data_IF_633046029321
#
_entry.id   IF_633046029321
#
_cell.length_a   1.000
_cell.length_b   1.000
_cell.length_c   1.000
_cell.angle_alpha   90.00
_cell.angle_beta   90.00
_cell.angle_gamma   90.00
#
_symmetry.space_group_name_H-M   'P 1'
#
loop_
_entity.id
_entity.type
_entity.pdbx_description
1 polymer ?
#
# COMPACT_ATOMS: atom_id res chain seq x y z
N UNK A 1 61.46 -25.63 19.02
CA UNK A 1 60.91 -24.64 20.16
C UNK A 1 59.65 -24.46 19.53
N UNK A 2 58.34 -25.07 19.95
CA UNK A 2 57.01 -25.15 18.92
C UNK A 2 56.21 -23.68 19.20
N UNK A 3 56.36 -23.28 17.92
CA UNK A 3 55.07 -22.29 18.01
C UNK A 3 53.98 -22.60 17.67
N UNK A 4 52.74 -23.28 18.51
CA UNK A 4 51.79 -24.18 18.70
C UNK A 4 50.72 -22.81 18.41
N UNK A 5 50.73 -22.00 17.23
CA UNK A 5 49.29 -21.28 17.27
C UNK A 5 47.79 -22.20 17.40
N UNK A 6 47.57 -21.62 18.83
CA UNK A 6 45.92 -22.14 19.20
C UNK A 6 45.23 -21.96 17.50
N UNK A 7 45.02 -23.56 17.21
CA UNK A 7 43.56 -23.45 15.97
C UNK A 7 42.43 -23.85 17.29
N UNK A 8 41.51 -22.48 17.83
CA UNK A 8 40.54 -22.58 18.22
C UNK A 8 39.35 -22.48 17.24
N UNK A 9 38.65 -23.43 16.73
CA UNK A 9 38.09 -23.35 15.55
C UNK A 9 36.66 -22.71 15.91
N UNK A 10 36.31 -22.09 15.34
CA UNK A 10 35.61 -21.09 15.43
C UNK A 10 33.43 -21.44 15.84
N UNK A 11 33.13 -20.95 16.83
CA UNK A 11 31.87 -21.22 17.52
C UNK A 11 30.89 -20.47 16.88
N UNK A 12 29.62 -21.23 16.60
CA UNK A 12 28.34 -20.73 16.33
C UNK A 12 27.31 -21.32 17.43
N UNK A 13 26.34 -20.18 17.81
CA UNK A 13 25.24 -20.52 18.39
C UNK A 13 23.99 -20.92 17.17
N UNK A 14 23.79 -22.46 17.98
CA UNK A 14 22.54 -22.77 17.33
C UNK A 14 21.53 -22.70 17.60
N UNK A 15 20.34 -23.08 16.58
CA UNK A 15 19.05 -22.54 16.52
C UNK A 15 18.33 -23.34 15.74
N UNK A 16 16.83 -23.76 15.90
CA UNK A 16 15.99 -24.69 15.13
C UNK A 16 14.91 -23.08 14.05
N UNK A 17 15.14 -23.47 12.78
CA UNK A 17 13.75 -22.82 12.06
C UNK A 17 12.92 -24.43 11.57
N UNK A 18 11.84 -24.61 11.58
CA UNK A 18 10.98 -25.28 10.68
C UNK A 18 12.04 -26.69 11.06
N UNK A 19 12.36 -27.27 12.17
CA UNK A 19 13.20 -28.45 12.02
C UNK A 19 14.41 -28.33 11.72
N UNK A 20 14.80 -27.34 11.14
CA UNK A 20 16.22 -27.31 10.17
C UNK A 20 17.24 -26.33 11.01
N UNK A 21 18.15 -26.94 10.95
CA UNK A 21 18.93 -26.18 12.34
C UNK A 21 20.65 -25.11 11.76
N UNK A 22 19.94 -23.97 12.32
CA UNK A 22 20.87 -22.87 11.42
C UNK A 22 21.79 -22.04 12.63
N UNK A 23 22.85 -21.48 12.26
CA UNK A 23 23.49 -21.09 13.28
C UNK A 23 24.25 -19.13 12.82
N UNK A 24 24.42 -18.76 13.78
CA UNK A 24 24.92 -17.23 13.69
C UNK A 24 26.34 -17.77 14.78
N UNK A 25 27.26 -16.60 13.99
CA UNK A 25 28.65 -16.74 14.54
C UNK A 25 28.86 -16.00 16.23
N UNK A 26 28.98 -16.59 17.35
CA UNK A 26 28.96 -16.34 18.55
C UNK A 26 29.70 -14.65 18.56
N UNK A 27 30.32 -14.57 17.95
CA UNK A 27 31.19 -13.39 18.20
C UNK A 27 30.27 -11.59 17.67
N UNK A 28 29.26 -12.38 17.06
CA UNK A 28 28.03 -11.40 16.50
C UNK A 28 26.75 -11.42 17.40
N UNK A 29 26.63 -12.53 18.66
CA UNK A 29 25.74 -12.39 18.85
C UNK A 29 25.43 -11.83 20.93
N UNK A 30 24.71 -11.24 21.15
CA UNK A 30 25.23 -10.32 22.43
C UNK A 30 24.21 -11.05 23.39
N UNK A 31 23.12 -11.34 23.25
CA UNK A 31 22.37 -12.29 24.41
C UNK A 31 21.37 -13.24 23.69
N UNK A 32 20.89 -14.39 24.32
CA UNK A 32 19.54 -15.11 23.91
C UNK A 32 18.63 -14.73 25.06
N UNK A 33 17.35 -14.62 25.08
CA UNK A 33 16.31 -13.97 25.60
C UNK A 33 15.59 -14.82 25.52
N UNK A 34 14.49 -15.30 26.53
CA UNK A 34 12.89 -15.98 26.42
C UNK A 34 11.88 -15.24 25.29
N UNK A 35 11.17 -16.26 25.12
CA UNK A 35 10.19 -15.49 24.40
C UNK A 35 9.57 -14.12 25.18
N UNK A 36 9.49 -13.07 25.06
CA UNK A 36 8.55 -11.82 25.85
C UNK A 36 7.73 -10.89 24.54
N UNK A 37 6.97 -10.47 25.48
CA UNK A 37 5.69 -9.92 24.61
C UNK A 37 6.42 -8.63 23.55
N UNK A 38 6.45 -8.51 22.17
CA UNK A 38 7.07 -7.58 21.11
C UNK A 38 5.75 -6.62 21.07
N UNK A 39 5.90 -5.47 20.75
CA UNK A 39 5.36 -4.18 20.65
C UNK A 39 4.92 -4.23 19.18
N UNK A 40 4.20 -4.67 17.95
CA UNK A 40 3.97 -4.38 17.10
C UNK A 40 4.13 -3.06 16.76
N UNK A 41 4.99 -2.99 15.61
CA UNK A 41 5.04 -1.89 14.69
C UNK A 41 4.22 -1.51 13.54
N UNK A 42 2.99 -0.83 13.30
CA UNK A 42 2.58 -0.09 12.17
C UNK A 42 3.40 -0.16 10.93
N UNK A 43 2.87 -0.62 9.69
CA UNK A 43 3.24 -0.53 8.19
C UNK A 43 4.55 -0.89 8.37
N UNK A 44 5.46 -2.07 8.94
CA UNK A 44 6.45 -2.89 8.67
C UNK A 44 6.18 -4.17 7.63
N UNK A 45 7.61 -4.59 7.27
CA UNK A 45 7.29 -6.11 6.69
C UNK A 45 6.58 -7.00 7.50
N UNK A 46 5.88 -7.79 6.75
CA UNK A 46 5.45 -8.97 7.58
C UNK A 46 6.80 -9.90 8.83
N UNK A 47 7.63 -10.02 8.13
CA UNK A 47 9.04 -10.47 8.84
C UNK A 47 9.76 -9.60 9.86
N UNK A 48 8.67 -8.02 9.94
CA UNK A 48 9.21 -7.73 11.35
C UNK A 48 7.93 -8.07 12.51
N UNK A 49 8.18 -8.39 13.49
CA UNK A 49 7.18 -9.05 14.58
C UNK A 49 6.84 -7.36 15.50
N UNK A 50 8.03 -6.76 15.57
CA UNK A 50 7.92 -5.29 16.13
C UNK A 50 9.07 -4.59 16.93
N UNK A 51 8.96 -4.65 18.12
CA UNK A 51 10.02 -3.79 18.60
C UNK A 51 9.55 -4.45 20.26
N UNK A 52 11.39 -4.63 20.84
CA UNK A 52 10.99 -4.90 22.42
C UNK A 52 12.20 -3.98 23.04
N UNK A 53 11.61 -3.56 24.27
CA UNK A 53 12.57 -3.14 25.40
C UNK A 53 14.00 -4.15 25.70
N UNK A 54 15.17 -3.39 25.12
CA UNK A 54 16.51 -4.46 25.77
C UNK A 54 16.97 -3.33 26.61
N UNK A 55 17.06 -3.48 28.22
CA UNK A 55 17.76 -2.53 28.95
C UNK A 55 17.77 -1.19 28.59
N UNK A 56 16.61 -0.59 28.51
CA UNK A 56 16.51 0.53 28.20
C UNK A 56 17.06 1.58 26.45
N UNK A 57 17.15 0.42 25.35
CA UNK A 57 17.08 0.39 24.22
C UNK A 57 16.42 0.07 23.18
N UNK A 58 15.86 0.52 22.24
CA UNK A 58 14.72 0.03 21.18
C UNK A 58 15.23 -1.36 20.27
N UNK A 59 14.68 -2.17 20.48
CA UNK A 59 15.41 -3.11 19.26
C UNK A 59 14.58 -3.67 18.65
N UNK A 60 14.48 -3.46 17.40
CA UNK A 60 13.62 -4.07 16.39
C UNK A 60 13.62 -5.94 16.01
N UNK A 61 12.48 -6.27 15.95
CA UNK A 61 12.46 -8.34 16.46
C UNK A 61 11.83 -8.52 14.51
N UNK A 62 12.79 -9.42 14.29
CA UNK A 62 12.40 -10.09 13.27
C UNK A 62 12.23 -11.41 13.79
N UNK A 63 11.06 -11.95 13.02
CA UNK A 63 10.52 -13.38 12.51
C UNK A 63 11.28 -14.24 11.86
N UNK A 64 12.44 -15.07 11.90
CA UNK A 64 13.19 -15.93 11.09
C UNK A 64 12.39 -16.63 10.24
N UNK A 65 11.37 -17.01 10.68
CA UNK A 65 10.46 -17.58 9.54
C UNK A 65 9.98 -17.32 8.74
N UNK A 66 9.17 -16.42 9.25
CA UNK A 66 8.84 -15.27 7.91
C UNK A 66 9.81 -14.86 7.12
N UNK A 67 10.62 -14.19 7.45
CA UNK A 67 11.75 -13.62 7.00
C UNK A 67 12.72 -14.47 5.90
N UNK A 68 12.35 -15.80 6.26
CA UNK A 68 12.63 -17.44 5.17
C UNK A 68 11.64 -17.99 4.60
N UNK A 69 10.56 -16.96 4.51
CA UNK A 69 9.75 -17.13 3.50
C UNK A 69 9.11 -18.89 4.33
N UNK A 70 8.98 -19.33 5.44
CA UNK A 70 8.57 -20.15 5.98
C UNK A 70 7.42 -19.62 6.58
N UNK A 71 6.25 -20.72 7.15
CA UNK A 71 5.05 -20.65 7.69
C UNK A 71 5.42 -19.98 9.39
N UNK A 72 4.77 -18.86 9.46
CA UNK A 72 4.77 -18.66 11.00
C UNK A 72 4.65 -20.28 11.99
N UNK A 73 4.84 -20.02 12.87
CA UNK A 73 4.46 -21.16 14.18
C UNK A 73 4.05 -20.42 15.39
N UNK A 74 3.24 -21.17 15.94
CA UNK A 74 3.01 -20.82 17.82
C UNK A 74 3.82 -20.52 18.49
N UNK A 75 3.73 -19.34 19.11
CA UNK A 75 4.84 -19.28 20.65
C UNK A 75 4.49 -20.42 21.47
N UNK A 76 5.71 -20.91 21.74
CA UNK A 76 6.13 -22.09 22.36
C UNK A 76 7.49 -21.76 23.84
N UNK A 77 6.95 -22.61 24.86
CA UNK A 77 8.21 -22.12 25.68
C UNK A 77 9.51 -22.32 25.23
N UNK A 78 9.54 -23.26 24.46
CA UNK A 78 10.92 -23.05 23.66
C UNK A 78 11.47 -22.22 22.39
N UNK A 79 10.56 -21.61 22.34
CA UNK A 79 10.62 -19.95 21.53
C UNK A 79 11.31 -18.61 22.23
N UNK A 80 12.28 -18.27 21.35
CA UNK A 80 13.73 -17.24 21.99
C UNK A 80 14.00 -16.34 20.51
N UNK A 81 13.91 -15.19 21.26
CA UNK A 81 15.15 -14.15 20.65
C UNK A 81 16.75 -13.92 21.14
N UNK A 82 17.26 -13.91 19.54
CA UNK A 82 18.76 -13.93 19.93
C UNK A 82 18.27 -12.56 19.73
N UNK A 83 19.97 -12.01 20.20
CA UNK A 83 20.05 -11.04 20.10
C UNK A 83 21.40 -10.59 19.34
N UNK A 84 21.53 -10.04 18.30
CA UNK A 84 22.91 -9.61 17.57
C UNK A 84 23.37 -8.45 16.97
N UNK A 85 24.35 -8.33 16.73
CA UNK A 85 24.85 -7.05 15.87
C UNK A 85 25.41 -7.34 14.56
N UNK A 86 24.33 -6.13 13.79
CA UNK A 86 24.40 -6.13 12.39
C UNK A 86 24.99 -5.32 12.11
N UNK A 87 25.44 -5.36 10.73
CA UNK A 87 25.99 -3.86 10.07
C UNK A 87 24.83 -3.58 8.90
N UNK A 88 24.35 -2.29 9.30
CA UNK A 88 23.32 -2.01 8.17
C UNK A 88 23.95 -0.65 7.74
N UNK A 89 23.62 -0.72 6.29
CA UNK A 89 24.16 1.05 6.04
C UNK A 89 25.50 1.40 6.53
N UNK A 90 26.67 0.69 6.69
CA UNK A 90 28.43 0.88 7.64
C UNK A 90 28.01 1.10 8.84
N UNK A 91 26.84 1.44 9.37
CA UNK A 91 26.33 1.36 10.87
C UNK A 91 26.28 -0.11 11.61
N UNK A 92 26.51 -0.57 12.82
CA UNK A 92 26.42 -1.24 13.69
C UNK A 92 24.80 -0.75 14.13
N UNK A 93 24.12 -2.01 13.92
CA UNK A 93 22.90 -1.84 14.63
C UNK A 93 22.35 -3.09 15.66
N UNK A 94 21.57 -3.35 16.74
CA UNK A 94 21.24 -4.34 17.68
C UNK A 94 20.13 -4.65 17.32
N UNK A 95 19.74 -6.06 16.55
CA UNK A 95 18.47 -6.22 16.33
C UNK A 95 18.33 -7.55 16.90
N UNK A 96 17.40 -8.44 16.90
CA UNK A 96 16.52 -9.29 17.43
C UNK A 96 16.18 -10.47 16.53
N UNK A 97 16.46 -11.58 16.32
CA UNK A 97 15.85 -12.84 15.30
C UNK A 97 15.17 -13.67 16.59
N UNK A 98 13.58 -13.71 16.27
CA UNK A 98 12.83 -14.65 17.01
C UNK A 98 12.64 -16.31 15.73
N UNK A 99 13.15 -16.91 16.93
CA UNK A 99 13.59 -18.16 16.30
C UNK A 99 12.51 -19.40 17.24
N UNK A 100 12.50 -20.82 16.94
CA UNK A 100 11.78 -21.55 16.99
C UNK A 100 12.52 -22.57 18.65
N UNK A 101 13.66 -22.22 18.58
CA UNK A 101 14.19 -23.16 19.71
C UNK A 101 15.89 -22.49 19.63
N UNK A 102 16.67 -22.15 20.88
CA UNK A 102 17.76 -22.29 20.86
C UNK A 102 18.45 -23.58 20.91
N UNK A 103 19.36 -24.40 20.56
CA UNK A 103 20.24 -25.61 20.97
C UNK A 103 21.68 -25.87 21.58
N UNK A 104 21.93 -24.64 21.51
CA UNK A 104 23.22 -23.80 22.29
C UNK A 104 24.34 -23.84 21.23
N UNK A 105 25.92 -23.29 21.63
CA UNK A 105 26.88 -23.27 20.81
C UNK A 105 27.53 -24.58 20.30
N UNK A 106 27.86 -24.61 19.03
CA UNK A 106 28.49 -25.83 18.25
C UNK A 106 29.73 -25.24 17.72
N UNK A 107 31.01 -25.89 17.93
CA UNK A 107 31.79 -25.86 17.38
C UNK A 107 32.48 -26.02 15.49
N UNK A 108 32.83 -25.41 14.91
CA UNK A 108 33.37 -26.26 13.84
C UNK A 108 34.74 -25.50 13.16
N UNK A 109 35.57 -26.57 12.89
CA UNK A 109 36.77 -26.32 12.57
C UNK A 109 36.89 -26.18 10.72
N UNK A 110 37.98 -25.01 10.41
CA UNK A 110 37.65 -24.86 8.85
C UNK A 110 37.34 -25.57 7.64
N UNK A 111 37.84 -26.82 8.02
CA UNK A 111 37.54 -27.79 7.04
C UNK A 111 36.33 -28.81 7.20
N UNK A 112 35.55 -28.47 8.27
CA UNK A 112 34.24 -28.67 8.41
C UNK A 112 33.09 -27.95 8.09
N UNK A 113 33.44 -26.88 7.53
CA UNK A 113 32.76 -25.84 6.96
C UNK A 113 32.74 -25.75 5.27
N UNK A 114 32.20 -26.50 4.70
CA UNK A 114 31.74 -26.47 3.36
C UNK A 114 31.15 -25.36 2.74
N UNK A 115 31.34 -24.57 1.16
CA UNK A 115 30.67 -23.62 0.92
C UNK A 115 29.08 -23.93 0.59
N UNK A 116 27.78 -23.07 0.19
CA UNK A 116 26.60 -23.24 0.15
C UNK A 116 26.65 -23.70 -1.28
N UNK A 117 25.55 -25.12 -1.42
CA UNK A 117 25.17 -25.69 -2.75
C UNK A 117 25.24 -24.67 -3.31
N UNK A 118 25.49 -24.84 -4.70
CA UNK A 118 24.63 -23.88 -5.60
C UNK A 118 23.44 -24.38 -6.22
N UNK A 119 23.32 -25.14 -5.89
CA UNK A 119 21.65 -25.94 -6.68
C UNK A 119 21.13 -26.27 -5.54
N UNK A 120 19.19 -26.49 -5.90
CA UNK A 120 18.35 -27.12 -4.64
C UNK A 120 18.47 -26.08 -3.66
N UNK A 121 19.18 -25.06 -3.21
CA UNK A 121 18.73 -24.08 -1.95
C UNK A 121 17.61 -23.13 -2.53
N UNK A 122 16.98 -22.69 -1.90
CA UNK A 122 15.40 -21.54 -1.51
C UNK A 122 16.15 -20.14 -1.14
N UNK A 123 17.27 -20.36 0.02
CA UNK A 123 17.80 -18.99 0.42
C UNK A 123 18.93 -18.88 -0.52
N UNK A 124 19.10 -17.43 -0.66
CA UNK A 124 20.40 -16.91 -1.39
C UNK A 124 21.86 -17.44 -0.54
N UNK A 125 22.22 -17.93 -1.65
CA UNK A 125 23.74 -18.33 -1.36
C UNK A 125 24.47 -16.95 -0.80
N UNK A 126 24.66 -15.89 -0.58
CA UNK A 126 24.57 -14.78 -0.07
C UNK A 126 24.41 -14.76 1.66
N UNK A 127 23.19 -15.27 2.08
CA UNK A 127 22.77 -15.20 3.12
C UNK A 127 23.65 -16.12 4.13
N UNK A 128 24.37 -17.07 3.98
CA UNK A 128 25.01 -18.12 4.05
C UNK A 128 26.29 -17.67 4.06
N UNK A 129 26.68 -18.31 4.91
CA UNK A 129 28.41 -17.83 4.96
C UNK A 129 29.08 -19.25 5.13
N UNK A 130 28.59 -20.42 5.19
CA UNK A 130 28.80 -21.88 4.90
C UNK A 130 27.60 -23.09 5.41
N UNK A 131 27.93 -24.34 5.09
CA UNK A 131 27.53 -25.31 5.92
C UNK A 131 28.44 -26.58 6.81
N UNK A 132 28.23 -26.03 8.08
CA UNK A 132 28.98 -26.74 8.58
C UNK A 132 28.22 -28.28 8.82
N UNK A 133 29.07 -29.75 8.67
CA UNK A 133 28.21 -30.79 8.90
C UNK A 133 29.57 -31.47 10.11
N UNK A 134 28.54 -32.16 10.54
CA UNK A 134 28.71 -32.82 11.99
C UNK A 134 27.52 -34.31 12.02
N UNK A 135 28.39 -35.33 12.12
CA UNK A 135 28.08 -36.40 11.76
C UNK A 135 27.18 -36.51 10.72
N UNK A 136 25.96 -36.83 10.55
CA UNK A 136 25.21 -36.67 9.78
C UNK A 136 24.10 -36.00 9.59
N UNK A 137 24.36 -34.69 10.25
CA UNK A 137 23.44 -33.52 10.45
C UNK A 137 23.97 -31.83 9.64
N UNK A 138 23.41 -31.08 8.95
CA UNK A 138 23.74 -30.27 8.60
C UNK A 138 23.49 -28.87 9.30
N UNK A 139 24.24 -27.98 9.53
CA UNK A 139 24.14 -26.82 10.02
C UNK A 139 24.12 -25.92 8.96
N UNK A 140 23.36 -24.74 8.83
CA UNK A 140 22.88 -23.28 7.39
C UNK A 140 23.73 -22.27 8.65
N UNK A 141 24.88 -22.07 8.34
CA UNK A 141 26.06 -20.98 9.10
C UNK A 141 25.57 -19.53 8.30
N UNK A 142 24.33 -18.40 8.65
CA UNK A 142 24.24 -17.52 8.31
C UNK A 142 25.22 -16.56 8.87
N UNK A 143 25.63 -15.76 7.46
CA UNK A 143 25.57 -14.63 7.56
C UNK A 143 24.83 -13.16 8.16
N UNK A 144 25.17 -12.68 9.61
CA UNK A 144 24.06 -11.63 9.92
C UNK A 144 24.30 -10.57 10.06
N UNK A 145 24.74 -10.09 9.02
CA UNK A 145 25.02 -8.58 8.09
C UNK A 145 23.97 -9.00 6.91
N UNK A 146 24.18 -9.83 6.01
CA UNK A 146 22.57 -10.19 5.14
C UNK A 146 21.57 -10.47 5.63
N UNK A 147 21.41 -11.90 6.73
CA UNK A 147 20.18 -11.95 7.02
C UNK A 147 19.59 -10.77 7.77
N UNK A 148 19.91 -9.84 8.53
CA UNK A 148 19.38 -8.78 8.53
C UNK A 148 19.04 -7.27 7.69
N UNK A 149 19.82 -7.56 6.57
CA UNK A 149 19.99 -6.67 5.01
C UNK A 149 18.21 -6.55 4.86
N UNK A 150 17.66 -5.77 4.10
CA UNK A 150 16.97 -5.36 3.77
C UNK A 150 16.65 -5.70 2.06
N UNK A 151 17.81 -6.65 2.11
CA UNK A 151 18.31 -7.05 0.51
C UNK A 151 17.23 -8.49 0.02
N UNK A 152 16.22 -7.89 -1.17
CA UNK A 152 15.22 -8.15 -1.06
C UNK A 152 15.03 -9.78 -1.85
N UNK A 153 14.02 -10.77 -1.18
CA UNK A 153 13.63 -11.69 -1.69
C UNK A 153 13.31 -11.81 -3.29
N UNK A 154 13.14 -10.74 -3.97
CA UNK A 154 12.88 -9.92 -5.43
C UNK A 154 14.01 -9.68 -5.60
N UNK A 155 14.57 -10.23 -6.83
CA UNK A 155 15.69 -9.80 -7.69
C UNK A 155 16.00 -8.68 -7.88
N UNK A 156 16.68 -7.71 -8.15
CA UNK A 156 16.38 -6.63 -9.00
C UNK A 156 16.15 -6.61 -10.50
N UNK A 157 16.16 -7.45 -11.35
CA UNK A 157 15.39 -7.79 -12.33
C UNK A 157 14.30 -8.33 -12.21
N UNK A 158 13.37 -8.68 -11.35
CA UNK A 158 12.14 -8.81 -11.19
C UNK A 158 11.25 -7.61 -10.40
N UNK A 159 12.46 -6.89 -9.65
CA UNK A 159 11.94 -5.53 -9.29
C UNK A 159 11.66 -4.45 -10.28
N UNK A 160 12.46 -4.36 -11.69
CA UNK A 160 12.19 -3.89 -12.61
C UNK A 160 11.28 -4.46 -13.56
N UNK A 161 11.21 -5.95 -13.58
CA UNK A 161 9.91 -6.09 -14.65
C UNK A 161 8.25 -5.90 -14.10
N UNK A 162 8.34 -5.69 -12.73
CA UNK A 162 7.43 -5.03 -11.31
C UNK A 162 7.30 -3.40 -11.89
N UNK A 163 7.83 -3.04 -12.05
CA UNK A 163 8.00 -1.56 -11.99
C UNK A 163 7.56 -0.54 -13.57
N UNK A 164 8.19 -1.47 -14.62
CA UNK A 164 7.73 -1.23 -15.87
C UNK A 164 6.31 -1.80 -15.69
N UNK A 165 5.85 -2.89 -15.41
CA UNK A 165 4.21 -3.60 -15.27
C UNK A 165 3.38 -2.29 -14.90
N UNK A 166 3.94 -1.95 -13.69
CA UNK A 166 2.97 -0.79 -13.38
C UNK A 166 3.07 0.65 -14.18
N UNK A 167 4.34 0.99 -14.51
CA UNK A 167 4.23 1.83 -14.98
C UNK A 167 3.65 1.81 -16.89
N UNK A 168 3.33 0.82 -17.36
CA UNK A 168 2.90 0.37 -18.71
C UNK A 168 1.45 0.39 -18.55
N UNK A 169 0.78 -0.56 -17.49
CA UNK A 169 -0.72 -0.63 -17.07
C UNK A 169 -1.06 0.53 -16.53
N UNK A 170 -0.08 0.90 -15.56
CA UNK A 170 -1.32 2.23 -14.84
C UNK A 170 -0.50 3.61 -14.65
N UNK A 171 0.66 3.54 -15.57
CA UNK A 171 1.20 4.85 -15.37
C UNK A 171 1.67 5.53 -14.38
N UNK A 172 1.63 4.37 -13.27
CA UNK A 172 1.76 4.85 -11.55
C UNK A 172 3.70 4.64 -11.37
N UNK A 173 5.14 5.91 -11.16
CA UNK A 173 5.91 5.81 -10.90
C UNK A 173 6.11 5.37 -9.69
N UNK A 174 7.21 4.16 -9.86
CA UNK A 174 7.22 3.64 -8.26
C UNK A 174 8.80 4.75 -7.96
N UNK A 175 8.41 5.39 -6.51
CA UNK A 175 9.67 5.79 -6.29
C UNK A 175 10.23 4.69 -5.36
N UNK A 176 11.92 4.68 -4.46
CA UNK A 176 12.28 3.52 -3.81
C UNK A 176 11.10 2.87 -2.94
N UNK A 177 11.07 4.08 -1.91
CA UNK A 177 10.56 3.92 -0.50
C UNK A 177 9.24 2.81 -0.99
N UNK A 178 8.22 3.08 -2.21
CA UNK A 178 6.77 2.52 -3.00
C UNK A 178 7.62 1.00 -3.60
N UNK A 179 8.39 0.86 -3.81
CA UNK A 179 8.75 -0.27 -4.41
C UNK A 179 9.56 -1.79 -2.64
N UNK A 180 10.01 -1.22 -1.48
CA UNK A 180 9.90 -1.77 -0.80
C UNK A 180 8.50 -2.31 -0.05
N UNK A 181 7.28 -1.30 -0.44
CA UNK A 181 5.89 -1.53 0.01
C UNK A 181 5.23 -2.55 -0.51
N UNK A 182 5.59 -2.67 -2.35
CA UNK A 182 5.15 -3.33 -2.93
C UNK A 182 5.58 -4.86 -2.67
N UNK A 183 6.81 -5.23 -2.51
CA UNK A 183 7.55 -6.60 -2.20
C UNK A 183 7.03 -7.00 -0.94
N UNK A 184 6.18 -6.27 -0.07
CA UNK A 184 6.02 -7.13 0.97
C UNK A 184 4.32 -7.12 0.39
N UNK A 185 3.71 -6.16 -0.31
CA UNK A 185 2.28 -6.51 -0.75
C UNK A 185 2.42 -7.92 -1.76
N UNK A 186 3.28 -7.81 -2.39
CA UNK A 186 3.29 -8.92 -3.44
C UNK A 186 3.64 -10.27 -2.92
N UNK A 187 4.46 -10.27 -1.54
CA UNK A 187 4.74 -11.48 -0.96
C UNK A 187 3.56 -12.47 -0.32
N UNK A 188 2.83 -11.03 0.12
CA UNK A 188 1.65 -11.85 0.53
C UNK A 188 0.61 -12.33 -0.04
N UNK A 189 0.73 -11.91 -1.60
CA UNK A 189 0.02 -12.30 -2.35
C UNK A 189 0.33 -13.58 -3.61
N UNK A 190 2.02 -13.63 -3.31
CA UNK A 190 2.19 -15.03 -3.78
C UNK A 190 2.15 -16.04 -2.78
N UNK A 191 2.12 -16.09 -1.81
CA UNK A 191 1.47 -16.76 -0.58
C UNK A 191 0.33 -17.51 -0.91
N UNK A 192 -0.53 -16.75 -0.58
CA UNK A 192 -1.97 -17.00 -0.93
C UNK A 192 -2.36 -17.47 -2.17
N UNK A 193 -1.84 -17.08 -3.20
CA UNK A 193 -1.76 -18.36 -4.38
C UNK A 193 -0.96 -19.51 -4.59
N UNK A 194 0.31 -19.57 -3.47
CA UNK A 194 0.76 -20.69 -3.48
C UNK A 194 2.09 -20.47 -4.89
N UNK A 195 2.14 -19.48 -5.49
CA UNK A 195 3.41 -19.07 -6.02
C UNK A 195 4.61 -19.49 -5.43
N UNK A 196 6.32 -20.11 -6.06
CA UNK A 196 7.06 -20.36 -5.96
C UNK A 196 8.12 -19.45 -5.72
N UNK A 197 7.58 -18.23 -7.04
CA UNK A 197 9.11 -17.30 -7.03
C UNK A 197 7.96 -16.31 -7.94
N UNK A 198 8.49 -14.80 -7.51
CA UNK A 198 8.07 -13.13 -8.28
C UNK A 198 8.16 -14.02 -9.32
N UNK A 199 8.91 -14.40 -10.04
CA UNK A 199 9.11 -14.77 -11.87
C UNK A 199 8.18 -15.43 -11.96
N UNK A 200 7.90 -16.51 -11.13
CA UNK A 200 6.38 -17.29 -11.88
C UNK A 200 4.68 -16.98 -11.38
N UNK A 201 4.68 -15.61 -10.92
CA UNK A 201 3.75 -14.94 -10.36
C UNK A 201 3.79 -13.65 -11.27
N UNK A 202 4.63 -13.20 -11.86
CA UNK A 202 4.88 -11.88 -13.06
C UNK A 202 4.30 -12.64 -14.48
N UNK A 203 5.33 -13.98 -14.79
CA UNK A 203 4.50 -14.94 -15.99
C UNK A 203 3.01 -14.92 -15.51
N UNK A 204 2.27 -15.49 -14.75
CA UNK A 204 0.84 -14.92 -14.34
C UNK A 204 0.24 -13.68 -14.85
N UNK A 205 0.19 -13.35 -14.45
CA UNK A 205 -0.02 -11.20 -14.48
C UNK A 205 -0.22 -11.05 -15.55
N UNK A 206 1.11 -11.31 -16.27
CA UNK A 206 1.13 -10.53 -17.91
C UNK A 206 0.45 -11.77 -19.18
N UNK A 207 -0.29 -13.13 -18.57
CA UNK A 207 -0.69 -13.74 -19.55
C UNK A 207 -2.26 -13.19 -19.77
N UNK A 208 -2.50 -12.64 -21.13
CA UNK A 208 -3.62 -11.91 -21.32
C UNK A 208 -4.93 -13.23 -21.04
N UNK A 209 -4.71 -14.29 -20.84
CA UNK A 209 -5.93 -15.01 -21.09
C UNK A 209 -6.02 -15.61 -19.47
N UNK A 210 -5.09 -15.66 -18.64
CA UNK A 210 -5.39 -16.19 -17.22
C UNK A 210 -5.08 -15.39 -16.01
N UNK A 211 -4.34 -14.43 -16.49
CA UNK A 211 -4.18 -13.53 -15.52
C UNK A 211 -4.74 -11.96 -15.63
N UNK A 212 -5.82 -11.60 -16.38
CA UNK A 212 -6.71 -10.85 -16.46
C UNK A 212 -7.37 -10.25 -14.95
N UNK A 213 -8.01 -10.99 -14.38
CA UNK A 213 -8.61 -11.09 -13.07
C UNK A 213 -7.56 -10.88 -11.85
N UNK A 214 -6.53 -11.39 -11.96
CA UNK A 214 -5.64 -11.17 -10.75
C UNK A 214 -4.80 -9.73 -11.22
N UNK A 215 -4.87 -9.13 -12.67
CA UNK A 215 -4.37 -7.70 -13.06
C UNK A 215 -5.49 -6.38 -12.04
N UNK A 216 -6.27 -7.09 -11.85
CA UNK A 216 -7.06 -5.91 -10.86
C UNK A 216 -6.60 -5.86 -9.67
N UNK A 217 -6.74 -6.96 -8.90
CA UNK A 217 -5.98 -7.52 -7.78
C UNK A 217 -4.43 -6.53 -7.66
N UNK A 218 -3.46 -7.00 -8.41
CA UNK A 218 -2.24 -6.52 -8.58
C UNK A 218 -2.30 -4.53 -8.62
N UNK A 219 -3.44 -4.30 -9.32
CA UNK A 219 -3.87 -2.81 -8.80
C UNK A 219 -4.18 -2.00 -7.46
N UNK A 220 -4.56 -3.28 -7.01
CA UNK A 220 -5.25 -2.93 -5.20
C UNK A 220 -3.72 -2.87 -4.43
N UNK A 221 -2.58 -3.50 -4.83
CA UNK A 221 -1.76 -3.94 -4.48
C UNK A 221 -0.81 -2.57 -4.88
N UNK A 222 -0.82 -1.76 -5.50
CA UNK A 222 0.29 -1.07 -6.33
C UNK A 222 -0.61 0.25 -5.65
N UNK A 223 -1.64 0.28 -5.64
CA UNK A 223 -2.37 1.66 -4.99
C UNK A 223 -1.95 1.99 -4.15
N UNK A 224 -2.10 3.81 -3.45
CA UNK A 224 -2.20 4.17 -2.34
C UNK A 224 -3.39 5.06 -2.23
N UNK A 225 -4.39 4.41 -1.11
CA UNK A 225 -5.66 5.25 -0.71
C UNK A 225 -5.78 5.62 0.27
N UNK A 226 -5.33 6.62 0.13
CA UNK A 226 -5.35 7.82 1.22
C UNK A 226 -6.75 9.26 0.93
N UNK A 227 -7.67 9.20 1.91
CA UNK A 227 -8.92 9.91 1.20
C UNK A 227 -9.37 9.96 2.64
N UNK A 228 -10.23 11.18 2.83
CA UNK A 228 -11.21 11.63 4.08
C UNK A 228 -12.44 12.38 3.36
N UNK A 229 -13.68 12.57 4.36
CA UNK A 229 -14.85 13.41 4.32
C UNK A 229 -14.20 14.78 4.35
N UNK A 230 -14.85 15.83 3.33
CA UNK A 230 -14.14 17.24 3.41
C UNK A 230 -12.90 17.76 3.19
N UNK A 231 -12.10 16.51 2.41
CA UNK A 231 -10.28 16.56 2.20
C UNK A 231 -10.01 17.75 1.67
N UNK A 232 -9.65 19.10 1.90
CA UNK A 232 -9.10 20.06 1.40
C UNK A 232 -9.98 21.07 1.02
N UNK A 233 -10.81 21.06 2.22
CA UNK A 233 -12.37 21.84 2.51
C UNK A 233 -12.24 23.39 1.50
N UNK A 234 -11.43 24.04 1.01
CA UNK A 234 -11.47 25.28 0.06
C UNK A 234 -12.00 25.11 -1.43
N UNK A 235 -12.10 23.58 -1.81
CA UNK A 235 -12.85 23.11 -3.01
C UNK A 235 -13.90 23.05 -2.86
N UNK A 236 -14.01 22.87 -1.76
CA UNK A 236 -16.11 22.30 -1.52
C UNK A 236 -16.35 23.96 -1.02
N UNK A 237 -16.04 25.02 -0.40
CA UNK A 237 -16.24 26.20 -0.03
C UNK A 237 -16.49 26.96 -1.73
N UNK A 238 -15.33 26.88 -2.54
CA UNK A 238 -15.44 27.25 -3.40
C UNK A 238 -16.81 26.90 -4.53
N UNK A 239 -17.00 25.21 -4.62
CA UNK A 239 -18.19 24.91 -5.13
C UNK A 239 -19.74 25.25 -4.83
N UNK A 240 -19.29 25.27 -3.73
CA UNK A 240 -20.71 26.01 -2.86
C UNK A 240 -21.33 27.49 -3.05
N UNK A 241 -20.06 28.46 -2.52
CA UNK A 241 -20.06 29.45 -2.97
C UNK A 241 -20.13 30.01 -4.14
N UNK A 242 -19.68 29.65 -5.22
CA UNK A 242 -19.16 30.09 -6.34
C UNK A 242 -19.49 29.03 -7.88
N UNK A 243 -19.29 27.98 -7.33
CA UNK A 243 -18.99 27.11 -9.40
C UNK A 243 -20.90 26.57 -9.11
N UNK A 244 -21.16 26.32 -8.07
CA UNK A 244 -23.19 25.62 -8.28
C UNK A 244 -23.78 26.92 -8.30
N UNK A 245 -23.73 27.90 -8.26
CA UNK A 245 -24.47 29.21 -8.44
C UNK A 245 -24.47 29.73 -10.15
N UNK A 246 -23.17 29.70 -9.99
CA UNK A 246 -22.67 29.58 -11.98
C UNK A 246 -23.40 29.04 -12.63
N UNK A 247 -23.40 27.37 -12.43
CA UNK A 247 -24.20 26.58 -13.25
C UNK A 247 -25.54 26.36 -13.46
N UNK A 248 -26.20 26.82 -11.76
CA UNK A 248 -27.61 27.04 -12.08
C UNK A 248 -27.85 28.54 -12.30
N UNK A 249 -27.65 29.83 -12.49
CA UNK A 249 -27.72 30.61 -12.98
C UNK A 249 -27.48 30.43 -14.70
N UNK A 250 -26.43 29.84 -15.29
CA UNK A 250 -26.24 30.09 -16.76
C UNK A 250 -26.65 28.83 -17.17
N UNK A 251 -27.31 27.28 -16.52
CA UNK A 251 -27.00 26.80 -17.15
C UNK A 251 -28.74 25.80 -16.90
N UNK A 252 -28.86 26.32 -15.50
CA UNK A 252 -30.32 25.49 -15.21
C UNK A 252 -29.81 24.94 -14.73
N UNK A 253 -28.55 24.36 -13.97
CA UNK A 253 -27.87 23.01 -13.66
C UNK A 253 -29.01 22.73 -12.74
N UNK A 254 -28.91 21.05 -12.22
CA UNK A 254 -30.06 20.94 -10.92
C UNK A 254 -31.21 21.25 -11.62
N UNK A 255 -31.78 22.10 -11.81
CA UNK A 255 -32.77 22.28 -12.25
C UNK A 255 -33.98 22.03 -13.69
N UNK A 256 -32.77 22.39 -14.58
CA UNK A 256 -33.72 21.89 -16.03
C UNK A 256 -32.80 20.63 -16.50
N UNK A 257 -31.71 20.38 -15.83
CA UNK A 257 -30.88 19.28 -16.21
C UNK A 257 -30.35 18.62 -14.63
N UNK A 258 -29.71 17.56 -14.71
CA UNK A 258 -29.14 16.87 -13.50
C UNK A 258 -27.27 17.47 -13.92
N UNK A 259 -26.91 18.28 -12.47
CA UNK A 259 -25.84 18.30 -12.72
C UNK A 259 -25.35 16.57 -12.65
N UNK A 260 -23.93 17.13 -13.46
CA UNK A 260 -23.18 15.34 -13.43
C UNK A 260 -21.30 16.33 -13.26
N UNK A 261 -21.53 15.08 -12.11
CA UNK A 261 -19.75 15.03 -11.47
C UNK A 261 -19.44 13.91 -11.36
N UNK A 262 -18.25 14.09 -11.87
CA UNK A 262 -17.36 13.12 -11.89
C UNK A 262 -16.25 13.17 -10.38
N UNK A 263 -15.85 12.15 -10.05
CA UNK A 263 -14.62 12.59 -9.19
C UNK A 263 -13.74 11.11 -9.85
N UNK A 264 -12.98 11.68 -10.53
CA UNK A 264 -12.20 10.44 -11.13
C UNK A 264 -10.79 9.30 -10.45
N UNK A 265 -10.90 9.82 -8.92
CA UNK A 265 -9.63 8.58 -8.55
C UNK A 265 -10.30 8.73 -6.85
N UNK A 266 -11.76 8.27 -7.22
CA UNK A 266 -13.08 8.37 -6.06
C UNK A 266 -12.17 7.87 -4.32
N UNK A 267 -11.36 6.57 -4.59
CA UNK A 267 -11.08 5.72 -3.71
C UNK A 267 -12.15 5.20 -2.93
N UNK A 268 -11.91 5.16 -1.52
CA UNK A 268 -13.38 4.15 -0.66
C UNK A 268 -14.39 5.50 -0.74
N UNK A 269 -14.94 6.31 -1.78
CA UNK A 269 -15.98 6.91 -2.03
C UNK A 269 -16.17 8.55 -1.33
N UNK A 270 -15.44 9.07 0.10
CA UNK A 270 -15.64 10.14 0.64
C UNK A 270 -15.66 11.22 0.00
N UNK A 271 -14.87 11.38 -1.14
CA UNK A 271 -14.58 12.43 -2.12
C UNK A 271 -16.35 12.59 -2.83
N UNK A 272 -16.51 11.73 -3.46
CA UNK A 272 -18.06 11.30 -3.95
C UNK A 272 -18.94 11.76 -3.38
N UNK A 273 -18.82 11.32 -1.85
CA UNK A 273 -20.29 11.58 -0.87
C UNK A 273 -19.90 13.04 -0.14
N UNK A 274 -19.09 13.56 -0.12
CA UNK A 274 -18.73 15.03 0.36
C UNK A 274 -19.27 15.90 -0.25
N UNK A 275 -19.46 15.79 -1.92
CA UNK A 275 -19.80 16.10 -3.05
C UNK A 275 -21.43 16.50 -3.04
N UNK A 276 -21.75 15.24 -2.47
CA UNK A 276 -23.13 15.16 -2.73
C UNK A 276 -24.15 15.85 -1.59
N UNK A 277 -23.25 15.17 -0.68
CA UNK A 277 -23.39 16.56 0.63
C UNK A 277 -23.73 17.85 0.21
N UNK A 278 -22.47 18.30 -0.26
CA UNK A 278 -22.47 19.77 -0.48
C UNK A 278 -24.05 20.15 -1.86
N UNK A 279 -24.20 19.41 -2.47
CA UNK A 279 -25.47 19.43 -3.16
C UNK A 279 -26.34 19.43 -2.57
N UNK A 280 -26.46 18.53 -1.70
CA UNK A 280 -27.85 18.42 -0.81
C UNK A 280 -27.85 20.25 -0.13
N UNK A 281 -27.16 20.51 0.74
CA UNK A 281 -27.33 21.61 1.18
C UNK A 281 -27.32 22.54 0.99
N UNK A 282 -26.79 22.74 -0.62
CA UNK A 282 -26.93 24.43 -1.55
C UNK A 282 -28.29 24.09 -1.98
N UNK A 283 -29.28 22.85 -2.55
CA UNK A 283 -30.20 22.60 -2.98
C UNK A 283 -31.18 23.51 -1.98
N UNK A 284 -31.52 22.72 -0.34
CA UNK A 284 -32.04 23.01 0.97
C UNK A 284 -31.61 24.90 1.23
N UNK A 285 -30.85 25.33 1.57
CA UNK A 285 -30.12 26.25 1.53
C UNK A 285 -30.70 27.65 1.20
N UNK A 286 -31.02 27.12 -0.50
CA UNK A 286 -31.89 27.79 -1.36
C UNK A 286 -32.67 27.59 -2.40
N UNK A 287 -33.78 27.13 -1.25
CA UNK A 287 -34.98 26.60 -1.28
C UNK A 287 -35.28 25.93 -2.59
N UNK A 288 -34.57 25.25 -3.37
CA UNK A 288 -34.72 24.60 -4.47
C UNK A 288 -35.45 23.07 -4.28
N UNK A 289 -36.75 22.95 -4.74
CA UNK A 289 -37.65 21.89 -4.40
C UNK A 289 -37.43 20.68 -5.34
N UNK A 290 -36.92 20.63 -6.88
CA UNK A 290 -36.77 20.05 -7.89
C UNK A 290 -34.95 19.62 -8.01
N UNK A 291 -33.91 19.78 -7.27
CA UNK A 291 -32.53 20.04 -7.47
C UNK A 291 -32.48 18.47 -7.53
N UNK A 292 -31.65 18.21 -8.78
CA UNK A 292 -30.90 16.54 -8.80
C UNK A 292 -29.75 16.78 -9.73
N UNK A 293 -29.23 15.86 -9.19
CA UNK A 293 -27.53 15.05 -9.68
C UNK A 293 -27.22 14.03 -9.73
N UNK A 294 -26.34 13.62 -10.16
CA UNK A 294 -25.58 12.09 -10.50
C UNK A 294 -24.00 12.63 -10.37
N UNK A 295 -23.57 11.59 -9.17
CA UNK A 295 -22.16 11.46 -9.12
C UNK A 295 -21.66 9.82 -9.65
N UNK A 296 -20.68 10.20 -10.48
CA UNK A 296 -19.80 9.05 -11.20
C UNK A 296 -18.49 8.93 -10.06
N UNK A 297 -18.42 8.08 -9.22
CA UNK A 297 -16.75 7.49 -8.75
C UNK A 297 -15.94 6.34 -9.72
N UNK A 298 -14.98 6.93 -10.08
CA UNK A 298 -14.54 5.83 -10.62
C UNK A 298 -13.05 5.83 -9.83
N UNK A 299 -12.31 4.69 -9.74
CA UNK A 299 -10.73 3.93 -9.32
C UNK A 299 -10.39 3.39 -10.39
N UNK A 300 -9.07 2.94 -10.22
CA UNK A 300 -8.62 1.67 -10.71
C UNK A 300 -8.62 0.36 -9.76
N UNK A 301 -8.71 0.87 -8.44
CA UNK A 301 -9.08 -0.18 -6.94
C UNK A 301 -10.69 -0.90 -6.91
N UNK A 302 -10.64 -2.18 -7.81
CA UNK A 302 -12.28 -2.51 -7.53
C UNK A 302 -12.71 -2.69 -6.03
N UNK A 303 -11.96 -2.84 -5.14
CA UNK A 303 -12.17 -3.26 -3.81
C UNK A 303 -12.23 -1.87 -3.18
N UNK A 304 -11.45 -0.59 -3.39
CA UNK A 304 -12.41 0.67 -3.03
C UNK A 304 -13.66 1.01 -3.49
N UNK A 305 -13.79 0.51 -5.42
CA UNK A 305 -14.81 0.76 -6.00
C UNK A 305 -16.73 0.14 -5.61
N UNK A 306 -15.99 -0.90 -4.86
CA UNK A 306 -16.83 -1.50 -4.40
C UNK A 306 -17.50 -1.77 -2.66
N UNK A 307 -16.14 -0.68 -1.98
CA UNK A 307 -16.22 -0.40 -0.33
C UNK A 307 -16.99 0.91 -0.96
N UNK A 308 -16.94 1.93 -1.80
CA UNK A 308 -17.35 3.07 -1.97
C UNK A 308 -18.62 3.11 -2.00
N UNK A 309 -19.52 2.49 -2.89
CA UNK A 309 -20.59 1.20 -3.26
C UNK A 309 -21.71 1.23 -1.83
N UNK A 310 -20.96 0.51 -1.32
CA UNK A 310 -21.74 -0.10 -0.11
C UNK A 310 -22.01 1.37 1.31
N UNK A 311 -20.89 2.47 1.08
CA UNK A 311 -20.91 3.66 1.48
C UNK A 311 -20.78 3.20 3.20
N UNK A 312 -20.13 2.15 3.59
CA UNK A 312 -20.10 2.13 4.98
C UNK A 312 -18.53 2.07 5.64
N UNK A 313 -18.41 3.35 7.30
CA UNK A 313 -17.28 3.55 7.36
C UNK A 313 -16.99 3.32 8.99
N UNK A 314 -16.24 3.55 9.58
CA UNK A 314 -16.15 3.45 10.37
C UNK A 314 -16.37 4.42 11.27
N UNK A 315 -16.60 4.89 12.30
CA UNK A 315 -17.26 6.42 12.67
C UNK A 315 -16.19 7.32 13.36
N UNK A 316 -15.23 6.80 12.74
CA UNK A 316 -13.93 7.52 13.43
C UNK A 316 -13.91 8.65 12.26
N UNK A 317 -14.09 8.02 10.77
CA UNK A 317 -13.92 8.39 9.82
C UNK A 317 -14.41 9.46 9.56
N UNK A 318 -15.76 9.73 10.09
CA UNK A 318 -16.46 11.19 10.52
C UNK A 318 -16.21 12.13 11.52
N UNK A 319 -15.73 12.05 12.26
CA UNK A 319 -15.48 12.66 13.62
C UNK A 319 -15.27 14.00 14.26
N UNK A 320 -14.76 14.23 12.19
CA UNK A 320 -14.30 16.14 11.95
C UNK A 320 -15.43 17.05 11.55
N UNK A 321 -16.59 15.86 11.40
CA UNK A 321 -17.70 16.32 10.47
C UNK A 321 -18.26 16.97 11.66
N UNK A 322 -19.55 18.19 11.14
CA UNK A 322 -20.26 18.46 12.14
C UNK A 322 -21.52 17.76 12.48
N UNK A 323 -21.85 17.98 13.84
CA UNK A 323 -23.11 16.74 14.12
C UNK A 323 -24.41 17.07 13.36
N UNK A 324 -24.56 18.17 12.67
CA UNK A 324 -25.72 18.01 12.06
C UNK A 324 -25.96 17.10 10.65
N UNK A 325 -24.38 17.12 10.17
CA UNK A 325 -24.30 17.05 8.79
C UNK A 325 -24.27 15.19 9.15
N UNK A 326 -23.70 14.84 9.93
CA UNK A 326 -23.28 13.14 10.80
C UNK A 326 -25.04 12.43 10.93
N UNK A 327 -25.59 13.56 11.52
CA UNK A 327 -27.05 13.38 11.55
C UNK A 327 -27.69 12.99 10.92
N UNK A 328 -27.89 14.33 9.36
CA UNK A 328 -28.57 13.85 8.00
C UNK A 328 -28.07 13.08 7.19
N UNK A 329 -26.81 12.66 7.38
CA UNK A 329 -26.47 11.83 6.27
C UNK A 329 -25.84 10.70 6.43
N UNK A 330 -25.71 10.40 7.48
CA UNK A 330 -25.22 8.97 8.22
C UNK A 330 -26.28 8.50 9.01
N UNK A 331 -26.33 7.01 8.49
CA UNK A 331 -26.92 6.05 9.74
C UNK A 331 -25.87 5.33 10.30
N UNK A 332 -26.62 5.35 11.52
CA UNK A 332 -25.69 4.95 12.89
C UNK A 332 -25.72 3.36 13.27
N UNK A 333 -24.69 2.51 12.98
CA UNK A 333 -25.51 1.07 13.22
C UNK A 333 -25.33 0.83 14.76
N UNK A 334 -26.21 -0.58 14.64
CA UNK A 334 -26.83 -0.96 16.19
C UNK A 334 -26.02 -2.44 16.33
N UNK A 335 -25.84 -2.87 17.42
CA UNK A 335 -25.02 -3.87 18.09
C UNK A 335 -23.53 -4.08 18.15
N UNK A 336 -23.70 -5.34 17.25
CA UNK A 336 -21.73 -5.45 17.08
C UNK A 336 -21.42 -4.39 15.75
N UNK A 337 -22.36 -3.78 15.59
CA UNK A 337 -21.96 -2.82 14.32
C UNK A 337 -22.19 -0.91 15.26
N UNK A 338 -21.99 -1.27 15.84
CA UNK A 338 -21.84 0.33 17.09
C UNK A 338 -20.93 1.30 16.55
N UNK A 339 -19.83 0.81 15.83
CA UNK A 339 -18.90 1.50 15.44
C UNK A 339 -18.51 1.82 14.14
N UNK A 340 -19.09 1.75 13.20
CA UNK A 340 -20.01 1.36 12.20
C UNK A 340 -20.74 2.79 11.78
N UNK A 341 -20.65 2.93 10.83
CA UNK A 341 -21.51 4.63 9.91
C UNK A 341 -22.11 3.95 8.41
N UNK A 342 -23.30 4.51 8.14
CA UNK A 342 -23.39 4.29 6.65
C UNK A 342 -23.63 5.36 6.22
N UNK A 343 -23.57 5.89 4.80
CA UNK A 343 -23.95 7.00 3.90
C UNK A 343 -25.41 6.40 3.69
N UNK A 344 -26.96 7.71 4.36
CA UNK A 344 -27.78 7.69 3.86
C UNK A 344 -28.21 7.28 2.44
N UNK A 345 -29.09 6.52 2.59
CA UNK A 345 -29.80 5.56 1.03
C UNK A 345 -30.15 6.67 0.13
N UNK A 346 -30.82 7.99 -0.20
CA UNK A 346 -30.66 9.30 -0.42
C UNK A 346 -29.36 9.43 -1.35
N UNK A 347 -28.31 9.51 -0.57
CA UNK A 347 -27.06 10.31 -1.36
C UNK A 347 -26.34 8.90 -2.06
N UNK A 348 -26.56 7.75 -1.78
CA UNK A 348 -26.19 6.17 -2.54
C UNK A 348 -26.50 6.13 -3.72
N UNK A 349 -27.77 6.74 -3.63
CA UNK A 349 -28.90 6.38 -4.96
C UNK A 349 -28.43 7.55 -5.90
N UNK A 350 -27.70 8.58 -5.69
CA UNK A 350 -27.27 9.24 -6.60
C UNK A 350 -25.70 9.55 -6.98
N UNK A 351 -25.24 8.18 -6.45
CA UNK A 351 -23.72 7.90 -6.69
C UNK A 351 -23.52 6.63 -7.49
N UNK A 352 -22.90 6.52 -8.85
CA UNK A 352 -22.27 5.31 -8.97
C UNK A 352 -21.24 5.08 -9.55
N UNK A 353 -20.38 3.54 -8.88
CA UNK A 353 -19.10 3.66 -8.63
C UNK A 353 -19.00 2.88 -9.49
N UNK A 354 -17.29 2.85 -10.49
CA UNK A 354 -17.22 2.08 -11.17
C UNK A 354 -15.53 2.29 -11.40
N UNK A 355 -15.06 0.68 -11.84
CA UNK A 355 -13.68 0.83 -12.11
C UNK A 355 -13.37 0.91 -12.93
N UNK A 356 -12.31 2.15 -13.78
CA UNK A 356 -11.53 3.08 -14.50
C UNK A 356 -10.07 2.74 -14.56
N UNK A 357 -9.58 3.03 -15.42
CA UNK A 357 -8.08 3.02 -15.86
C UNK A 357 -7.92 4.23 -16.11
N UNK A 358 -7.40 5.20 -15.82
CA UNK A 358 -7.27 7.01 -16.20
C UNK A 358 -5.97 6.98 -17.10
N UNK A 359 -5.55 5.43 -17.12
CA UNK A 359 -4.87 5.21 -18.90
C UNK A 359 -5.19 4.81 -19.90
N UNK A 360 -6.39 4.55 -19.89
CA UNK A 360 -7.15 4.13 -21.31
C UNK A 360 -7.34 4.59 -22.13
N UNK A 361 -7.23 4.61 -23.44
CA UNK A 361 -7.25 5.58 -24.61
C UNK A 361 -8.89 6.09 -24.87
N UNK A 362 -10.06 5.55 -23.78
CA UNK A 362 -11.06 6.22 -24.04
C UNK A 362 -11.74 5.59 -22.70
N UNK A 363 -12.22 6.85 -22.01
CA UNK A 363 -13.07 6.73 -20.77
C UNK A 363 -14.77 6.30 -20.97
N UNK A 364 -15.09 5.22 -20.55
CA UNK A 364 -16.23 4.79 -20.61
C UNK A 364 -17.56 5.69 -20.25
N UNK A 365 -17.79 6.64 -20.73
CA UNK A 365 -19.11 7.82 -20.52
C UNK A 365 -19.07 8.22 -21.42
N UNK A 366 -20.72 7.90 -21.87
CA UNK A 366 -21.65 8.36 -23.05
C UNK A 366 -21.93 9.90 -22.92
N UNK A 367 -21.83 10.51 -21.50
CA UNK A 367 -22.24 11.79 -21.41
C UNK A 367 -21.44 12.52 -20.92
N UNK A 368 -21.12 14.18 -21.11
CA UNK A 368 -20.11 15.44 -20.52
C UNK A 368 -20.67 15.08 -18.77
N UNK A 369 -19.34 15.75 -18.45
CA UNK A 369 -19.55 16.16 -16.85
C UNK A 369 -19.79 17.66 -16.90
N UNK A 370 -20.49 18.35 -15.29
CA UNK A 370 -20.49 19.77 -15.33
C UNK A 370 -19.24 20.30 -14.39
N UNK A 371 -18.69 18.78 -13.75
CA UNK A 371 -17.52 19.34 -12.40
C UNK A 371 -16.70 18.35 -12.43
N UNK A 372 -15.30 18.11 -12.84
CA UNK A 372 -14.69 16.82 -12.63
C UNK A 372 -13.81 17.12 -11.77
N UNK A 373 -13.48 16.24 -10.39
CA UNK A 373 -12.64 16.00 -9.41
C UNK A 373 -11.45 15.05 -9.91
N UNK A 374 -9.90 16.01 -10.06
CA UNK A 374 -8.87 14.54 -10.27
C UNK A 374 -7.80 15.25 -9.30
N UNK A 375 -7.64 14.71 -8.25
CA UNK A 375 -7.43 14.96 -6.71
C UNK A 375 -6.14 14.30 -6.71
N UNK A 376 -4.98 14.73 -5.74
CA UNK A 376 -4.27 13.58 -5.17
C UNK A 376 -3.88 12.22 -5.84
N UNK A 377 -3.96 11.62 -7.22
CA UNK A 377 -3.70 11.52 -7.51
C UNK A 377 -2.85 11.28 -9.45
N UNK A 378 -3.09 12.60 -9.32
CA UNK A 378 -1.94 13.09 -10.49
C UNK A 378 -0.56 12.72 -10.31
N UNK A 379 -0.27 13.35 -9.17
CA UNK A 379 1.36 13.23 -9.10
C UNK A 379 1.74 11.53 -8.92
N UNK A 380 1.08 10.78 -9.54
CA UNK A 380 1.67 8.75 -9.24
C UNK A 380 1.87 9.22 -10.88
N UNK A 381 1.52 9.80 -11.62
CA UNK A 381 1.88 9.75 -13.66
C UNK A 381 3.29 11.09 -13.69
N UNK A 382 3.85 11.12 -14.69
CA UNK A 382 5.09 11.73 -15.44
C UNK A 382 4.14 12.73 -16.39
N UNK A 383 4.86 13.59 -16.95
CA UNK A 383 4.37 14.48 -17.66
C UNK A 383 4.11 14.63 -18.90
N UNK A 384 4.10 13.47 -19.42
CA UNK A 384 3.16 13.22 -20.45
C UNK A 384 1.99 12.68 -20.47
N UNK A 385 2.15 11.34 -19.15
CA UNK A 385 0.88 10.96 -19.21
C UNK A 385 -0.12 11.73 -18.62
N UNK A 386 0.21 12.82 -17.45
CA UNK A 386 -0.80 13.53 -16.92
C UNK A 386 -1.41 14.70 -18.21
N UNK A 387 -0.50 15.20 -19.19
CA UNK A 387 -0.84 15.80 -20.30
C UNK A 387 -2.23 14.74 -20.89
N UNK A 388 -2.07 13.77 -21.27
CA UNK A 388 -3.49 12.83 -21.94
C UNK A 388 -4.31 12.67 -20.95
N UNK A 389 -4.05 12.14 -19.81
CA UNK A 389 -5.55 12.36 -18.92
C UNK A 389 -5.85 13.29 -18.48
N UNK A 390 -4.92 14.44 -18.31
CA UNK A 390 -6.00 15.64 -18.27
C UNK A 390 -6.61 16.28 -19.36
N UNK A 391 -5.93 16.19 -20.92
CA UNK A 391 -6.73 16.43 -21.88
C UNK A 391 -8.12 15.23 -22.18
N UNK A 392 -8.14 13.84 -21.90
CA UNK A 392 -9.50 13.18 -21.61
C UNK A 392 -10.16 13.80 -21.21
N UNK A 393 -9.64 13.80 -19.92
CA UNK A 393 -10.44 14.53 -18.36
C UNK A 393 -11.38 15.57 -19.34
N UNK A 394 -10.92 17.04 -19.66
CA UNK A 394 -11.40 18.10 -20.08
C UNK A 394 -11.92 17.94 -21.02
N UNK A 395 -11.59 17.39 -22.18
CA UNK A 395 -12.65 16.13 -22.87
C UNK A 395 -14.05 16.03 -22.86
N UNK A 396 -14.39 15.63 -21.69
CA UNK A 396 -15.70 15.22 -21.35
C UNK A 396 -16.45 15.91 -20.15
N UNK A 397 -15.71 17.21 -20.10
CA UNK A 397 -15.70 18.13 -19.36
C UNK A 397 -16.77 19.26 -20.32
N UNK A 398 -18.55 19.55 -19.89
CA UNK A 398 -18.94 20.53 -20.30
C UNK A 398 -18.37 21.80 -20.86
N UNK A 399 -18.47 22.71 -21.76
CA UNK A 399 -18.11 24.03 -21.99
C UNK A 399 -18.79 25.40 -20.27
N UNK A 400 -17.64 25.77 -19.92
CA UNK A 400 -18.12 26.32 -18.48
C UNK A 400 -18.44 25.37 -17.57
N UNK A 401 -17.96 24.56 -17.32
CA UNK A 401 -18.05 22.80 -16.46
C UNK A 401 -16.68 23.56 -15.70
N UNK A 402 -16.00 23.03 -14.25
CA UNK A 402 -15.20 22.98 -13.53
C UNK A 402 -14.34 21.84 -13.82
N UNK A 403 -13.10 21.83 -13.09
CA UNK A 403 -12.13 20.64 -13.12
C UNK A 403 -11.44 21.30 -12.06
N UNK A 404 -11.32 19.86 -10.94
CA UNK A 404 -10.69 20.64 -9.65
C UNK A 404 -9.98 19.58 -9.49
N UNK A 405 -8.38 20.11 -9.06
CA UNK A 405 -7.03 19.08 -9.16
C UNK A 405 -6.99 19.59 -7.45
N UNK A 406 -5.82 18.65 -7.01
CA UNK A 406 -5.73 18.51 -5.52
C UNK A 406 -4.60 19.69 -5.54
N UNK A 407 -3.96 20.42 -4.01
CA UNK A 407 -2.89 21.41 -3.77
C UNK A 407 -1.56 20.90 -4.07
N UNK A 408 -1.45 20.10 -4.45
CA UNK A 408 0.07 19.77 -4.42
C UNK A 408 0.22 19.60 -6.12
N UNK A 409 -0.58 19.96 -7.37
CA UNK A 409 -1.02 19.32 -8.20
C UNK A 409 -0.92 20.89 -9.14
N UNK A 410 -0.61 20.99 -10.27
CA UNK A 410 -0.58 22.28 -10.60
C UNK A 410 -0.89 22.04 -12.70
N UNK A 411 -1.42 22.87 -12.91
CA UNK A 411 -2.16 23.05 -14.31
C UNK A 411 -0.74 23.65 -15.64
N UNK A 412 0.10 24.32 -15.17
CA UNK A 412 1.00 24.92 -15.73
C UNK A 412 1.77 24.14 -16.40
N UNK A 413 2.10 24.67 -18.06
CA UNK A 413 2.96 24.03 -18.85
C UNK A 413 2.26 23.23 -19.73
N UNK A 414 0.30 22.31 -18.84
CA UNK A 414 -0.69 22.03 -19.91
C UNK A 414 -1.21 23.30 -21.40
N UNK A 415 -1.33 23.00 -22.08
CA UNK A 415 -2.17 23.29 -23.38
C UNK A 415 -3.52 23.07 -23.54
N UNK A 416 -4.46 23.09 -22.30
CA UNK A 416 -6.19 22.63 -22.50
C UNK A 416 -6.82 23.73 -22.19
N UNK A 417 -8.15 23.72 -23.12
CA UNK A 417 -9.24 24.54 -23.32
C UNK A 417 -9.91 24.75 -21.70
N UNK A 418 -9.21 25.40 -20.98
CA UNK A 418 -9.06 25.40 -19.33
C UNK A 418 -8.73 27.02 -18.90
N UNK A 419 -9.48 27.89 -18.27
CA UNK A 419 -8.67 29.20 -17.74
C UNK A 419 -9.03 29.01 -16.23
N UNK A 420 -7.73 29.51 -15.35
CA UNK A 420 -7.74 29.65 -13.94
C UNK A 420 -8.86 30.22 -13.51
N UNK A 421 -9.89 29.50 -12.56
CA UNK A 421 -11.17 30.45 -11.93
C UNK A 421 -10.90 30.31 -10.08
N UNK A 422 -9.77 29.33 -9.94
CA UNK A 422 -9.70 29.66 -8.28
C UNK A 422 -7.85 29.18 -8.29
N UNK A 423 -7.69 28.81 -7.20
CA UNK A 423 -6.39 28.32 -6.46
C UNK A 423 -7.03 26.67 -6.88
N UNK A 424 -6.11 26.18 -7.69
CA UNK A 424 -6.57 24.32 -8.36
C UNK A 424 -7.46 24.28 -8.63
N UNK A 425 -8.35 25.69 -9.25
CA UNK A 425 -9.67 24.79 -10.12
C UNK A 425 -9.86 25.91 -11.33
N UNK A 426 -10.48 25.07 -12.12
CA UNK A 426 -10.04 25.63 -13.63
C UNK A 426 -11.72 25.33 -14.53
N UNK A 427 -12.05 26.50 -15.26
CA UNK A 427 -13.19 26.82 -15.85
C UNK A 427 -13.13 26.11 -17.47
N UNK A 428 -13.46 25.56 -17.67
CA UNK A 428 -14.03 25.04 -19.53
C UNK A 428 -14.17 26.34 -20.11
N UNK A 429 -13.49 26.65 -21.68
CA UNK A 429 -13.54 27.84 -22.16
C UNK A 429 -14.25 27.14 -23.69
#
# INVERSE_FOLDING_TARGET
>A
MNNEMNNEGAQYLSFLLDGKIFAFDVLKTREVLSYTNITPIPCTPVYVAGVLNLRGSVVTVMNFRTKFGMNSAAITDDTAIIIVEANYDDEMVIVGALVDAVKGVLRFEADQIEPPPKVGMKLSTELINGIGKRDDDFVVILNVDKAFSEEDLMSEKERLDFSSLIEKNFGIKMPPVKKVLLTSRLSKRLNALGFKSYTEYYKFITDEKKGADELHIFADLVSTHETSFFREKQHFDYLYNTALHQLLEEKGAGVKKPIRVLSSACSTGEEAYTISIILNEFSRNNNISSYSYRITGTDISTKVVNAAARGVYHESRISNLPHDYKKKYFMKGKGEKSDLVRVVPELRASADFHFMNLMDERYPFSESFDIIFFRNAMIYFDKENQEKILGRLAGHLNKGGFLIIGHSETMSGYNLPLRPAAATIYRKV
#
